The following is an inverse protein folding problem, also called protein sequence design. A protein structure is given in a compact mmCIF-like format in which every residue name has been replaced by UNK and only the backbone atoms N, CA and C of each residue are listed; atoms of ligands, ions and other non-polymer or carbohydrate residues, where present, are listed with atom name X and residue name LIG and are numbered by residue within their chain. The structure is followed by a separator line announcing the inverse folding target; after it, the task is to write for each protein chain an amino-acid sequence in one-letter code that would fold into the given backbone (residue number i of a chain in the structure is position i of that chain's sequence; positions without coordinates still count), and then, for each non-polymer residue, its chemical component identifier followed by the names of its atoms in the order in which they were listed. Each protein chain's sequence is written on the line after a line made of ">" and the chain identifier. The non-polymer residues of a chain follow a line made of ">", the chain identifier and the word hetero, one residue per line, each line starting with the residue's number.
data_IF_560366535218
#
_entry.id   IF_560366535218
#
_cell.length_a   1.000
_cell.length_b   1.000
_cell.length_c   1.000
_cell.angle_alpha   90.00
_cell.angle_beta   90.00
_cell.angle_gamma   90.00
#
_symmetry.space_group_name_H-M   'P 1'
#
loop_
_entity.id
_entity.type
_entity.pdbx_description
1 polymer ?
#
# COMPACT_ATOMS: atom_id res chain seq x y z
N UNK A 1 1.03 21.73 8.13
CA UNK A 1 0.86 19.96 7.82
C UNK A 1 -1.29 19.86 7.51
N UNK A 2 -1.55 19.63 6.64
CA UNK A 2 -3.16 19.34 6.67
C UNK A 2 -3.54 18.14 6.81
N UNK A 3 -4.49 17.83 7.80
CA UNK A 3 -4.54 15.89 8.22
C UNK A 3 -5.88 16.04 7.29
N UNK A 4 -5.75 15.00 6.31
CA UNK A 4 -6.74 14.29 5.67
C UNK A 4 -7.23 13.10 6.30
N UNK A 5 -6.69 12.05 7.15
CA UNK A 5 -7.27 11.09 7.74
C UNK A 5 -6.88 11.10 9.15
N UNK A 6 -8.14 10.99 9.72
CA UNK A 6 -8.05 10.53 11.54
C UNK A 6 -8.59 9.57 11.76
N UNK A 7 -7.97 8.51 12.67
CA UNK A 7 -8.07 7.40 12.69
C UNK A 7 -7.90 7.83 14.85
N UNK A 8 -9.40 7.48 15.63
CA UNK A 8 -9.53 8.05 16.70
C UNK A 8 -10.18 6.52 17.68
N UNK A 9 -9.57 5.72 18.16
CA UNK A 9 -9.24 4.75 18.95
C UNK A 9 -9.92 3.63 18.47
N UNK A 10 -9.95 3.47 17.11
CA UNK A 10 -10.83 2.32 16.43
C UNK A 10 -10.21 1.04 16.54
N UNK A 11 -11.45 0.32 16.95
CA UNK A 11 -10.98 -1.34 17.04
C UNK A 11 -11.72 -2.18 16.02
N UNK A 12 -11.42 -2.92 16.25
CA UNK A 12 -12.32 -3.94 15.03
C UNK A 12 -12.21 -5.54 15.47
N UNK A 13 -13.29 -5.99 15.79
CA UNK A 13 -13.63 -7.31 16.18
C UNK A 13 -14.41 -8.41 15.44
N UNK A 14 -14.01 -9.14 15.28
CA UNK A 14 -15.00 -10.45 14.04
C UNK A 14 -16.09 -10.84 15.03
N UNK A 15 -16.71 -11.51 14.20
CA UNK A 15 -17.85 -12.44 14.86
C UNK A 15 -17.73 -13.78 15.75
N UNK A 16 -16.30 -14.10 15.15
CA UNK A 16 -15.88 -15.60 15.96
C UNK A 16 -14.71 -14.86 17.06
N UNK A 17 -15.08 -13.74 17.61
CA UNK A 17 -14.55 -12.95 18.27
C UNK A 17 -12.75 -12.48 18.57
N UNK A 18 -12.64 -13.14 17.19
CA UNK A 18 -11.05 -12.27 17.01
C UNK A 18 -10.97 -10.72 17.05
N UNK A 19 -9.94 -10.01 17.73
CA UNK A 19 -9.61 -9.15 17.78
C UNK A 19 -8.36 -8.78 16.93
N UNK A 20 -8.87 -7.92 15.81
CA UNK A 20 -8.12 -8.11 14.90
C UNK A 20 -7.28 -6.26 14.90
N UNK A 21 -8.08 -5.25 15.43
CA UNK A 21 -7.51 -3.99 16.08
C UNK A 21 -8.32 -3.64 17.23
N UNK A 22 -7.41 -3.07 18.44
CA UNK A 22 -7.65 -2.85 19.67
C UNK A 22 -7.43 -1.15 19.87
N UNK A 23 -8.10 -0.11 20.08
CA UNK A 23 -7.95 1.01 20.34
C UNK A 23 -6.76 2.13 20.08
N UNK A 24 -6.39 1.83 18.19
CA UNK A 24 -5.65 2.13 17.72
C UNK A 24 -5.89 3.68 17.04
N UNK A 25 -5.19 4.62 17.19
CA UNK A 25 -5.41 6.42 16.95
C UNK A 25 -3.91 6.50 16.14
N UNK A 26 -4.21 7.22 15.27
CA UNK A 26 -3.20 8.21 14.80
C UNK A 26 -3.55 8.99 13.18
N UNK A 27 -2.75 9.99 12.98
CA UNK A 27 -3.61 10.57 11.67
C UNK A 27 -2.78 10.57 10.69
N UNK A 28 -2.97 10.58 9.24
CA UNK A 28 -2.35 11.06 8.33
C UNK A 28 -2.22 12.59 7.69
N UNK A 29 -1.21 12.51 7.15
CA UNK A 29 -1.04 14.14 6.63
C UNK A 29 -0.84 14.49 5.31
N UNK A 30 -1.47 15.22 4.36
CA UNK A 30 -1.20 15.76 3.17
C UNK A 30 0.19 15.48 2.91
N UNK A 31 0.54 14.83 1.72
CA UNK A 31 2.06 14.68 1.18
C UNK A 31 2.96 13.84 2.51
N UNK A 32 2.29 13.01 3.31
CA UNK A 32 3.33 11.81 4.00
C UNK A 32 3.58 11.09 2.86
N UNK A 33 4.60 10.31 3.51
CA UNK A 33 5.19 8.78 2.76
C UNK A 33 4.74 8.07 4.42
N UNK A 34 3.92 7.49 4.88
CA UNK A 34 3.19 6.59 6.25
C UNK A 34 3.49 5.47 5.88
N UNK A 35 4.68 4.84 6.18
CA UNK A 35 5.37 3.56 6.42
C UNK A 35 4.77 2.37 7.86
N UNK A 36 3.84 1.30 7.49
CA UNK A 36 3.22 1.13 8.66
C UNK A 36 3.67 -0.66 8.68
N UNK A 37 4.51 -0.57 9.63
CA UNK A 37 4.92 -2.81 9.82
C UNK A 37 4.27 -3.38 10.88
N UNK A 38 4.64 -4.47 10.64
CA UNK A 38 3.90 -5.29 11.56
C UNK A 38 4.11 -6.71 10.64
N UNK A 39 4.33 -7.52 11.60
CA UNK A 39 4.00 -9.28 11.50
C UNK A 39 2.48 -9.37 10.55
N UNK A 40 2.64 -10.70 10.19
CA UNK A 40 1.35 -11.00 9.73
C UNK A 40 0.16 -11.79 10.77
N UNK A 41 -0.84 -10.91 10.43
CA UNK A 41 -1.74 -10.83 11.17
C UNK A 41 -1.44 -9.85 12.81
N UNK A 42 -0.65 -8.98 12.36
CA UNK A 42 -0.86 -7.46 13.07
C UNK A 42 -1.79 -6.40 12.61
N UNK A 43 -2.86 -6.66 12.14
CA UNK A 43 -4.36 -6.10 11.62
C UNK A 43 -4.18 -4.74 10.48
N UNK A 44 -2.39 -4.89 9.51
CA UNK A 44 -2.55 -4.04 8.86
C UNK A 44 -3.30 -3.78 7.46
N UNK A 45 -3.66 -5.15 7.01
CA UNK A 45 -5.21 -4.93 6.18
C UNK A 45 -6.19 -4.75 6.20
N UNK A 46 -6.76 -5.21 7.78
CA UNK A 46 -7.86 -4.61 8.42
C UNK A 46 -7.53 -3.27 8.52
N UNK A 47 -6.72 -2.41 8.71
CA UNK A 47 -6.74 -1.35 9.01
C UNK A 47 -6.64 -0.01 7.69
N UNK A 48 -6.06 -0.83 7.07
CA UNK A 48 -6.13 -0.46 5.44
C UNK A 48 -7.59 -0.24 4.67
N UNK A 49 -8.36 -1.48 4.88
CA UNK A 49 -9.96 -1.77 4.77
C UNK A 49 -10.46 -0.65 5.26
N UNK A 50 -10.41 -0.33 7.05
CA UNK A 50 -11.20 0.73 7.50
C UNK A 50 -10.99 1.90 6.83
N UNK A 51 -9.33 2.03 6.52
CA UNK A 51 -9.07 3.68 6.24
C UNK A 51 -9.58 3.95 4.62
N UNK A 52 -9.59 3.16 3.75
CA UNK A 52 -10.14 2.84 2.32
C UNK A 52 -11.81 2.39 2.63
N UNK A 53 -12.47 2.57 3.73
CA UNK A 53 -14.25 2.72 3.93
C UNK A 53 -14.55 1.49 3.49
N UNK A 54 -13.96 0.24 3.06
CA UNK A 54 -14.63 -1.33 2.28
C UNK A 54 -15.17 -1.68 3.86
N UNK A 55 -14.74 -1.48 5.14
CA UNK A 55 -15.34 -1.88 5.94
C UNK A 55 -15.24 -1.02 7.02
N UNK A 56 -16.30 -1.65 8.12
CA UNK A 56 -16.65 -0.50 9.39
C UNK A 56 -15.62 -0.93 10.52
N UNK A 57 -15.35 0.23 11.76
CA UNK A 57 -14.80 -0.15 12.78
C UNK A 57 -15.82 -0.62 13.91
N UNK A 58 -16.29 -1.88 14.72
CA UNK A 58 -16.63 -1.95 15.54
C UNK A 58 -17.03 -1.19 16.88
N UNK A 59 -15.94 -0.24 16.91
CA UNK A 59 -15.45 0.87 17.80
C UNK A 59 -14.65 2.18 17.42
N UNK A 60 -14.99 3.03 17.86
CA UNK A 60 -13.84 4.24 17.25
C UNK A 60 -14.38 4.84 16.14
N UNK A 61 -13.36 5.99 15.72
CA UNK A 61 -13.76 6.37 14.30
C UNK A 61 -13.05 6.81 13.61
N UNK A 62 -13.28 6.63 12.52
CA UNK A 62 -12.21 6.91 11.22
C UNK A 62 -12.88 8.66 10.80
N UNK A 63 -12.10 9.22 10.06
CA UNK A 63 -12.57 10.70 9.36
C UNK A 63 -11.67 11.13 8.09
N UNK A 64 -11.93 10.78 7.04
CA UNK A 64 -11.19 10.96 5.74
C UNK A 64 -11.62 12.26 5.33
N UNK A 65 -11.34 13.62 5.07
CA UNK A 65 -11.45 14.29 4.53
C UNK A 65 -11.87 14.05 2.55
N UNK A 66 -13.29 14.73 2.49
CA UNK A 66 -14.14 14.02 1.55
C UNK A 66 -12.66 14.49 -0.24
N UNK A 67 -12.26 15.07 -0.19
CA UNK A 67 -11.49 15.13 -1.22
C UNK A 67 -9.86 14.06 -1.62
N UNK A 68 -9.98 13.69 -0.94
CA UNK A 68 -9.10 12.60 -0.37
C UNK A 68 -9.48 10.88 -0.33
N UNK A 69 -10.54 10.96 -1.18
CA UNK A 69 -11.03 9.07 -1.65
C UNK A 69 -9.56 8.31 -1.75
N UNK A 70 -9.86 7.33 -1.10
CA UNK A 70 -8.33 6.27 -1.20
C UNK A 70 -8.02 5.59 -2.44
N UNK A 71 -6.85 5.87 -3.47
CA UNK A 71 -6.81 4.72 -4.08
C UNK A 71 -5.77 3.51 -3.58
N UNK A 72 -6.69 2.24 -3.69
CA UNK A 72 -5.99 0.80 -3.17
C UNK A 72 -5.22 0.10 -3.97
N UNK A 73 -4.17 -0.47 -3.56
CA UNK A 73 -3.43 -1.55 -3.26
C UNK A 73 -3.84 -2.80 -2.94
N UNK A 74 -4.15 -4.36 -3.53
CA UNK A 74 -4.66 -5.35 -2.52
C UNK A 74 -3.66 -5.92 -2.66
N UNK A 75 -3.19 -6.68 -1.44
CA UNK A 75 -1.84 -7.32 -1.43
C UNK A 75 -2.63 -8.79 -2.61
N UNK A 76 -3.66 -9.52 -2.62
CA UNK A 76 -3.99 -10.00 -3.70
C UNK A 76 -4.51 -9.45 -5.25
N UNK A 77 -3.43 -9.47 -5.94
CA UNK A 77 -3.76 -8.97 -7.15
C UNK A 77 -4.67 -9.04 -8.16
N UNK A 78 -4.85 -10.66 -7.94
CA UNK A 78 -5.87 -11.25 -8.71
C UNK A 78 -7.36 -10.72 -8.60
N UNK A 79 -7.43 -10.65 -7.02
CA UNK A 79 -8.71 -10.35 -6.68
C UNK A 79 -9.10 -8.82 -7.13
N UNK A 80 -8.16 -7.93 -7.13
CA UNK A 80 -8.63 -6.63 -8.27
C UNK A 80 -8.66 -6.33 -9.50
N UNK A 81 -8.05 -7.30 -10.25
CA UNK A 81 -8.28 -7.51 -11.77
C UNK A 81 -9.04 -7.81 -12.09
N UNK A 82 -10.43 -6.98 -13.19
CA UNK A 82 -11.65 -7.22 -13.41
C UNK A 82 -11.93 -7.25 -14.72
N UNK A 83 -10.76 -6.70 -15.46
CA UNK A 83 -10.86 -6.87 -16.78
C UNK A 83 -9.99 -8.36 -17.83
N UNK A 84 -10.50 -8.30 -19.10
CA UNK A 84 -9.96 -9.50 -19.65
C UNK A 84 -8.51 -8.91 -20.09
N UNK A 85 -8.31 -7.91 -19.93
CA UNK A 85 -7.11 -7.35 -20.50
C UNK A 85 -6.50 -6.16 -19.47
N UNK A 86 -5.14 -5.91 -19.51
CA UNK A 86 -4.40 -4.65 -19.23
C UNK A 86 -5.14 -3.68 -19.24
N UNK A 87 -5.61 -3.12 -20.57
CA UNK A 87 -6.23 -2.29 -21.46
C UNK A 87 -8.10 -1.81 -20.66
N UNK A 88 -8.62 -2.85 -20.76
CA UNK A 88 -10.39 -3.00 -19.96
C UNK A 88 -10.02 -3.02 -18.59
N UNK A 89 -8.99 -3.47 -17.72
CA UNK A 89 -9.05 -3.32 -16.65
C UNK A 89 -8.30 -1.91 -15.77
N UNK A 90 -7.96 -0.81 -16.65
CA UNK A 90 -7.21 -0.02 -16.41
C UNK A 90 -8.49 1.42 -16.68
N UNK A 91 -8.89 0.64 -17.94
CA UNK A 91 -10.12 1.74 -18.23
C UNK A 91 -11.40 1.58 -17.54
N UNK A 92 -11.91 0.21 -17.04
CA UNK A 92 -13.01 0.09 -15.56
C UNK A 92 -12.38 1.11 -14.42
N UNK A 93 -10.92 0.93 -13.88
CA UNK A 93 -10.98 1.92 -13.09
C UNK A 93 -10.75 3.65 -13.45
N UNK A 94 -11.04 4.15 -14.64
CA UNK A 94 -10.85 5.46 -14.52
C UNK A 94 -13.09 5.92 -15.19
N UNK A 95 -13.68 4.91 -15.51
CA UNK A 95 -14.72 4.72 -15.79
C UNK A 95 -15.54 5.57 -14.87
N UNK A 96 -15.76 5.18 -13.48
CA UNK A 96 -16.15 5.88 -12.66
C UNK A 96 -16.12 7.35 -12.08
N UNK A 97 -14.63 8.20 -12.96
CA UNK A 97 -14.36 9.49 -12.63
C UNK A 97 -15.51 9.99 -13.51
N UNK A 98 -15.97 9.40 -14.58
CA UNK A 98 -16.96 10.69 -15.43
C UNK A 98 -15.87 11.62 -16.15
N UNK A 99 -14.90 11.20 -16.31
CA UNK A 99 -13.73 11.50 -17.70
C UNK A 99 -14.91 11.71 -19.15
N UNK A 100 -14.16 12.75 -20.52
CA UNK A 100 -14.22 12.41 -21.42
C UNK A 100 -13.35 11.49 -21.97
N UNK A 101 -13.82 10.15 -22.86
CA UNK A 101 -12.99 9.08 -23.21
C UNK A 101 -12.05 9.37 -23.85
N UNK A 102 -11.27 10.22 -24.75
CA UNK A 102 -10.19 10.76 -24.57
C UNK A 102 -9.06 10.40 -23.62
N UNK A 103 -9.67 11.74 -22.21
CA UNK A 103 -8.85 11.70 -21.19
C UNK A 103 -8.63 10.71 -20.66
N UNK A 104 -9.82 9.67 -20.50
CA UNK A 104 -9.83 8.23 -19.70
C UNK A 104 -8.61 7.26 -20.12
N UNK A 105 -8.86 7.54 -21.63
CA UNK A 105 -7.57 6.88 -22.64
C UNK A 105 -5.99 7.12 -22.06
N UNK A 106 -6.10 8.49 -22.25
CA UNK A 106 -4.72 9.11 -21.85
C UNK A 106 -4.03 8.76 -21.08
N UNK A 107 -5.26 8.87 -19.91
CA UNK A 107 -4.45 8.19 -18.27
C UNK A 107 -4.62 6.87 -18.32
N UNK A 108 -5.27 5.80 -18.79
CA UNK A 108 -4.92 4.37 -19.11
C UNK A 108 -3.58 4.39 -19.83
N UNK A 109 -3.35 4.83 -20.73
CA UNK A 109 -2.64 4.80 -21.13
C UNK A 109 -0.94 5.13 -20.77
N UNK A 110 -1.02 6.04 -19.95
CA UNK A 110 0.41 6.90 -19.36
C UNK A 110 0.43 5.57 -18.29
N UNK A 111 -0.18 5.36 -17.46
CA UNK A 111 -0.61 4.36 -16.49
C UNK A 111 0.26 2.92 -16.86
N UNK A 112 -0.60 2.62 -17.78
CA UNK A 112 0.29 1.43 -18.27
C UNK A 112 1.87 1.20 -18.70
N UNK A 113 2.03 2.62 -19.29
CA UNK A 113 3.79 2.78 -20.04
C UNK A 113 4.25 2.80 -18.53
N UNK A 114 4.13 3.67 -17.48
CA UNK A 114 4.61 3.86 -16.41
C UNK A 114 4.52 2.59 -15.46
N UNK A 115 3.85 0.98 -15.85
CA UNK A 115 4.28 0.11 -15.13
C UNK A 115 4.75 -0.76 -16.14
N UNK A 116 4.75 -0.21 -17.48
CA UNK A 116 5.61 -1.29 -18.46
C UNK A 116 4.73 -2.56 -19.00
N UNK A 117 3.51 -2.02 -19.02
CA UNK A 117 2.51 -2.90 -19.72
C UNK A 117 1.82 -2.40 -20.87
N UNK A 118 2.26 -0.94 -21.40
CA UNK A 118 1.63 -0.50 -22.59
C UNK A 118 1.86 -1.88 -23.94
N UNK A 119 2.71 -2.35 -24.09
CA UNK A 119 3.20 -3.36 -25.00
C UNK A 119 1.91 -4.16 -24.73
N UNK A 120 1.47 -4.62 -23.63
CA UNK A 120 0.75 -6.02 -23.00
C UNK A 120 -1.16 -5.82 -23.40
N UNK A 121 -1.10 -4.55 -23.31
CA UNK A 121 -2.35 -4.17 -23.27
C UNK A 121 -3.61 -4.61 -23.47
N UNK A 122 -3.27 -5.62 -24.69
CA UNK A 122 -4.35 -6.39 -25.38
C UNK A 122 -4.01 -8.16 -25.10
N UNK A 123 -3.31 -8.11 -23.92
CA UNK A 123 -3.06 -9.70 -23.85
C UNK A 123 -4.36 -9.84 -22.85
N UNK A 124 -4.54 -11.71 -22.46
CA UNK A 124 -5.36 -11.97 -21.40
C UNK A 124 -4.61 -11.46 -20.36
N UNK A 125 -4.96 -10.82 -19.66
CA UNK A 125 -4.59 -10.45 -17.65
C UNK A 125 -4.71 -11.75 -17.10
N UNK A 126 -5.44 -13.02 -17.56
CA UNK A 126 -5.36 -14.33 -17.09
C UNK A 126 -3.92 -14.97 -17.13
N UNK A 127 -3.39 -14.85 -18.25
CA UNK A 127 -2.01 -15.24 -18.61
C UNK A 127 -0.72 -14.93 -18.33
N UNK A 128 -1.20 -13.27 -17.29
CA UNK A 128 -0.18 -12.61 -17.05
C UNK A 128 0.54 -13.16 -15.81
N UNK A 129 1.99 -13.12 -16.15
CA UNK A 129 2.64 -13.85 -14.24
C UNK A 129 2.02 -13.04 -13.02
N UNK A 130 2.06 -13.09 -11.85
CA UNK A 130 2.34 -12.53 -10.72
C UNK A 130 2.59 -11.19 -10.65
N UNK A 131 4.06 -10.96 -11.20
CA UNK A 131 4.69 -9.88 -11.32
C UNK A 131 4.06 -8.80 -12.17
N UNK A 132 3.53 -9.12 -13.06
CA UNK A 132 2.76 -8.68 -14.37
C UNK A 132 1.30 -8.36 -13.71
N UNK A 133 0.56 -8.95 -13.06
CA UNK A 133 -0.58 -8.85 -12.63
C UNK A 133 -0.64 -7.42 -11.32
N UNK A 134 0.52 -7.60 -10.41
CA UNK A 134 0.89 -6.92 -9.26
C UNK A 134 0.85 -5.55 -10.32
N UNK A 135 2.00 -5.06 -11.09
CA UNK A 135 2.16 -3.75 -12.35
C UNK A 135 0.77 -3.30 -12.64
N UNK A 136 0.01 -4.26 -13.26
CA UNK A 136 -1.53 -4.26 -13.60
C UNK A 136 -2.23 -3.45 -12.33
N UNK A 137 -2.49 -4.00 -11.10
CA UNK A 137 -3.26 -3.12 -10.38
C UNK A 137 -2.56 -2.17 -9.82
N UNK A 138 -1.37 -1.88 -9.74
CA UNK A 138 -0.75 -0.64 -9.66
C UNK A 138 -1.13 0.56 -10.43
N UNK A 139 -0.93 -0.31 -11.96
CA UNK A 139 -1.94 0.64 -13.49
C UNK A 139 -3.30 1.28 -13.17
N UNK A 140 -4.30 0.66 -12.50
CA UNK A 140 -5.40 0.89 -12.50
C UNK A 140 -5.55 1.98 -11.23
N UNK A 141 -4.92 1.98 -10.04
CA UNK A 141 -5.00 3.08 -9.29
C UNK A 141 -4.34 4.12 -10.03
N UNK A 142 -3.36 4.55 -10.43
CA UNK A 142 -2.07 5.37 -10.79
C UNK A 142 -2.96 6.21 -12.07
N UNK A 143 -4.09 5.62 -12.62
CA UNK A 143 -4.48 5.80 -13.96
C UNK A 143 -6.36 6.67 -13.09
N UNK A 144 -6.51 6.46 -12.05
CA UNK A 144 -6.98 7.33 -10.42
C UNK A 144 -6.83 8.65 -10.75
N UNK A 145 -5.68 8.92 -10.81
CA UNK A 145 -4.62 9.66 -10.48
C UNK A 145 -5.26 10.78 -8.56
N UNK A 146 -5.92 9.37 -7.83
CA UNK A 146 -6.12 10.07 -6.29
C UNK A 146 -4.72 11.04 -5.81
N UNK A 147 -5.33 11.91 -4.65
CA UNK A 147 -4.19 12.06 -3.77
C UNK A 147 -3.60 11.46 -2.70
N UNK A 148 -4.43 10.56 -2.26
CA UNK A 148 -4.08 9.42 -1.26
C UNK A 148 -4.43 8.02 -1.83
N UNK A 149 -3.11 7.57 -1.58
CA UNK A 149 -2.57 5.75 -2.45
C UNK A 149 -2.20 5.15 -1.52
N UNK A 150 -2.76 3.78 -1.44
CA UNK A 150 -2.31 3.23 -0.18
C UNK A 150 -2.07 1.61 -1.10
N UNK A 151 -0.92 1.26 -0.40
CA UNK A 151 -0.48 0.28 -1.09
C UNK A 151 -0.49 -1.00 0.29
N UNK A 152 -0.61 -2.53 0.04
CA UNK A 152 -1.18 -3.64 1.11
C UNK A 152 -0.05 -4.69 0.07
N UNK A 153 0.90 -4.49 1.28
CA UNK A 153 2.26 -5.42 0.91
C UNK A 153 2.65 -5.30 -0.59
N UNK A 154 3.22 -4.71 -1.11
CA UNK A 154 2.99 -4.28 -2.46
C UNK A 154 4.35 -5.17 -3.38
N UNK A 155 5.22 -5.28 -2.44
CA UNK A 155 6.20 -6.22 -3.18
C UNK A 155 6.07 -7.58 -3.65
N UNK A 156 4.97 -8.25 -2.72
CA UNK A 156 4.64 -9.82 -2.75
C UNK A 156 4.72 -10.35 -4.33
N UNK A 157 5.39 -11.31 -4.48
CA UNK A 157 5.26 -12.40 -5.76
C UNK A 157 6.23 -11.20 -6.77
N UNK A 158 7.09 -10.00 -6.11
CA UNK A 158 7.87 -9.39 -7.54
C UNK A 158 9.17 -9.92 -7.39
N UNK A 159 9.94 -10.07 -8.58
CA UNK A 159 11.19 -10.29 -9.34
C UNK A 159 12.04 -9.25 -8.51
N UNK A 160 13.47 -8.74 -8.48
CA UNK A 160 14.30 -7.82 -8.15
C UNK A 160 14.19 -6.61 -9.24
N UNK A 161 13.80 -6.72 -10.48
CA UNK A 161 13.03 -5.61 -11.56
C UNK A 161 11.74 -4.35 -11.22
N UNK A 162 10.85 -5.82 -10.69
CA UNK A 162 9.67 -6.11 -9.96
C UNK A 162 9.90 -4.68 -9.13
N UNK A 163 10.38 -5.18 -8.24
CA UNK A 163 10.92 -4.57 -6.95
C UNK A 163 10.91 -3.26 -7.03
N UNK A 164 12.43 -3.03 -8.08
CA UNK A 164 12.65 -1.67 -8.48
C UNK A 164 11.79 -0.59 -9.18
N UNK A 165 10.82 -1.53 -10.14
CA UNK A 165 9.89 -0.47 -10.73
C UNK A 165 8.71 0.28 -9.69
N UNK A 166 8.14 -0.49 -8.64
CA UNK A 166 7.27 -0.07 -8.16
C UNK A 166 7.73 0.71 -6.66
N UNK A 167 9.28 1.05 -6.54
CA UNK A 167 9.58 1.77 -5.91
C UNK A 167 9.94 2.96 -6.57
N UNK A 168 10.29 2.92 -7.69
CA UNK A 168 10.42 4.15 -8.53
C UNK A 168 8.96 5.08 -8.60
N UNK A 169 8.39 4.06 -8.87
CA UNK A 169 6.80 5.01 -9.02
C UNK A 169 6.27 5.19 -7.57
N UNK A 170 6.61 5.00 -6.63
CA UNK A 170 6.35 5.63 -5.41
C UNK A 170 7.42 6.93 -4.98
N UNK A 171 8.31 6.55 -5.52
CA UNK A 171 9.35 7.82 -5.20
C UNK A 171 8.80 9.15 -6.38
N UNK A 172 8.30 8.64 -7.44
CA UNK A 172 7.51 9.63 -8.24
C UNK A 172 6.26 10.07 -7.74
N UNK A 173 5.44 9.26 -6.87
CA UNK A 173 4.50 9.82 -6.16
C UNK A 173 4.75 10.63 -5.52
N UNK A 174 5.67 10.46 -4.75
CA UNK A 174 6.17 11.49 -3.52
C UNK A 174 6.70 12.47 -4.17
N UNK A 175 7.35 12.75 -4.60
CA UNK A 175 7.75 14.03 -5.49
C UNK A 175 7.01 14.92 -6.13
N UNK A 176 5.77 14.24 -6.40
CA UNK A 176 4.59 15.07 -7.31
C UNK A 176 4.22 15.34 -5.98
N UNK A 177 4.01 15.19 -4.30
CA UNK A 177 3.44 15.68 -3.58
C UNK A 177 2.17 14.78 -2.93
N UNK A 178 1.90 13.57 -3.57
CA UNK A 178 0.81 12.47 -3.36
C UNK A 178 0.99 12.06 -1.93
N UNK A 179 -0.25 11.51 -1.12
CA UNK A 179 0.10 11.11 0.23
C UNK A 179 0.53 9.37 -0.08
N UNK A 180 1.33 8.70 0.17
CA UNK A 180 1.29 7.45 0.54
C UNK A 180 1.47 6.78 1.53
N UNK A 181 0.16 5.77 1.83
CA UNK A 181 0.62 4.68 3.23
C UNK A 181 1.14 3.56 2.78
N UNK A 182 2.33 2.74 3.01
CA UNK A 182 2.72 1.40 2.40
C UNK A 182 2.46 0.67 3.64
N UNK A 183 1.92 -0.27 3.52
CA UNK A 183 1.51 -1.86 4.53
C UNK A 183 2.83 -2.73 4.10
N UNK A 184 3.70 -3.08 4.93
CA UNK A 184 4.37 -4.28 4.50
C UNK A 184 5.61 -4.54 5.91
N UNK A 185 6.05 -6.04 5.62
CA UNK A 185 6.51 -6.27 6.57
C UNK A 185 8.70 -6.41 6.04
N UNK A 186 8.80 -5.54 4.72
CA UNK A 186 9.88 -6.28 3.76
C UNK A 186 10.30 -4.22 3.67
N UNK A 187 10.28 -3.89 5.29
CA UNK A 187 10.70 -2.39 5.01
C UNK A 187 11.68 -2.00 4.38
N UNK A 188 13.40 -2.85 4.09
CA UNK A 188 13.83 -2.47 3.50
C UNK A 188 13.92 -1.77 2.43
N UNK A 189 12.94 -1.77 1.56
CA UNK A 189 12.97 -1.36 0.59
C UNK A 189 12.18 -0.31 0.56
N UNK A 190 11.48 0.42 1.28
CA UNK A 190 10.96 1.70 0.95
C UNK A 190 11.11 2.38 2.03
N UNK A 191 11.84 1.81 2.95
CA UNK A 191 11.94 2.94 4.76
C UNK A 191 12.56 4.44 4.51
N UNK A 192 13.29 4.21 3.11
CA UNK A 192 14.19 5.76 3.03
C UNK A 192 13.49 6.60 2.16
N UNK A 193 12.09 6.20 1.82
CA UNK A 193 11.28 7.04 1.32
C UNK A 193 10.10 7.27 2.45
N UNK A 194 10.09 6.97 2.93
CA UNK A 194 9.10 7.17 4.49
C UNK A 194 9.41 8.54 5.01
N UNK A 195 8.41 9.46 5.19
CA UNK A 195 8.60 10.20 6.07
C UNK A 195 8.03 9.94 7.71
N UNK A 196 7.65 9.04 7.87
CA UNK A 196 6.86 8.71 9.00
C UNK A 196 6.80 6.87 8.89
N UNK A 197 7.21 6.68 10.07
CA UNK A 197 6.69 4.98 10.64
C UNK A 197 6.03 4.97 11.58
N UNK A 198 5.10 3.78 11.05
CA UNK A 198 4.38 3.35 12.36
C UNK A 198 4.91 1.60 12.38
N UNK A 199 4.71 0.94 13.95
CA UNK A 199 4.53 0.19 14.24
C UNK A 199 3.50 -0.63 14.65
N UNK A 200 2.72 -1.59 13.89
CA UNK A 200 1.81 -2.64 14.23
C UNK A 200 1.81 -3.85 14.79
N UNK A 201 1.69 -4.06 15.80
CA UNK A 201 1.36 -5.59 16.74
C UNK A 201 0.57 -5.69 17.44
N UNK A 202 -0.39 -7.57 17.15
CA UNK A 202 -0.86 -7.79 17.32
C UNK A 202 -2.79 -6.47 17.83
N UNK A 203 -2.68 -6.10 16.80
CA UNK A 203 -3.80 -4.91 16.20
C UNK A 203 -3.78 -3.90 17.10
N UNK A 204 -2.58 -3.51 17.87
CA UNK A 204 -2.06 -2.21 18.11
C UNK A 204 -1.07 -1.38 17.98
N UNK A 205 -1.00 -0.05 18.16
CA UNK A 205 0.22 0.66 17.81
C UNK A 205 1.27 1.10 18.73
N UNK A 206 2.00 0.28 17.92
CA UNK A 206 3.57 -0.07 19.36
C UNK A 206 4.51 1.11 19.34
N UNK A 207 4.65 1.72 17.82
CA UNK A 207 5.31 2.91 17.26
C UNK A 207 4.65 3.83 16.75
N UNK A 208 5.07 5.02 16.73
CA UNK A 208 4.50 6.35 15.48
C UNK A 208 5.64 7.68 15.57
N UNK A 209 6.70 7.10 14.87
CA UNK A 209 7.66 8.24 14.78
C UNK A 209 8.26 8.57 13.57
N UNK A 210 9.35 9.13 13.59
CA UNK A 210 10.59 8.91 12.69
C UNK A 210 10.63 7.69 11.92
N UNK A 211 11.63 7.38 11.00
CA UNK A 211 11.80 6.31 10.29
C UNK A 211 13.45 6.23 11.08
N UNK A 212 14.01 7.13 11.07
CA UNK A 212 15.04 6.89 12.55
C UNK A 212 14.79 6.28 13.53
N UNK A 213 14.55 6.75 14.06
CA UNK A 213 13.85 6.26 15.63
C UNK A 213 13.34 5.09 15.82
N UNK A 214 12.70 4.67 14.50
CA UNK A 214 11.75 3.05 14.37
C UNK A 214 13.18 2.37 14.12
N UNK A 215 13.92 2.40 13.85
CA UNK A 215 15.16 1.79 13.18
C UNK A 215 16.14 1.59 14.41
N UNK A 216 15.95 2.29 15.63
CA UNK A 216 16.76 1.88 16.94
C UNK A 216 15.48 0.96 17.64
N UNK A 217 14.26 0.20 17.16
CA UNK A 217 13.49 -0.62 18.13
C UNK A 217 14.09 -1.55 17.59
N UNK A 218 13.64 -2.44 18.64
CA UNK A 218 14.15 -3.83 18.51
C UNK A 218 13.15 -4.74 17.53
N UNK A 219 13.07 -4.32 16.48
CA UNK A 219 11.96 -4.70 15.57
C UNK A 219 11.80 -6.14 15.16
N UNK A 220 12.66 -6.99 15.69
CA UNK A 220 12.83 -8.30 15.59
C UNK A 220 11.41 -8.56 16.56
N UNK A 221 11.23 -7.93 17.76
CA UNK A 221 9.95 -8.21 18.57
C UNK A 221 8.73 -8.30 17.98
N UNK A 222 8.70 -7.58 17.07
CA UNK A 222 7.39 -7.79 16.41
C UNK A 222 7.53 -8.21 14.94
N UNK A 223 8.41 -9.47 15.28
CA UNK A 223 7.94 -9.67 13.69
C UNK A 223 8.74 -9.03 12.42
N UNK A 224 9.42 -7.76 12.34
CA UNK A 224 9.96 -7.16 11.26
C UNK A 224 11.31 -7.32 11.43
N UNK A 225 12.32 -7.54 10.40
CA UNK A 225 13.89 -7.67 10.48
C UNK A 225 14.28 -6.15 10.08
N UNK A 226 15.31 -5.84 11.15
CA UNK A 226 16.30 -4.94 10.87
C UNK A 226 16.67 -4.63 10.13
N UNK A 227 16.77 -3.33 8.89
CA UNK A 227 17.22 -3.70 7.17
C UNK A 227 19.25 -3.33 7.52
N UNK A 228 19.04 -2.74 9.06
CA UNK A 228 20.81 -2.05 9.44
C UNK A 228 21.78 -3.57 9.83
N UNK A 229 20.58 -4.47 10.07
CA UNK A 229 21.29 -5.57 10.67
C UNK A 229 22.47 -6.23 9.41
N UNK A 230 23.51 -6.27 9.20
CA UNK A 230 24.05 -6.68 7.86
C UNK A 230 24.43 -8.04 8.19
N UNK A 231 24.51 -8.67 7.29
CA UNK A 231 25.02 -10.58 7.15
C UNK A 231 26.65 -10.47 6.86
N UNK A 232 26.88 -10.82 7.60
CA UNK A 232 29.10 -10.44 7.92
C UNK A 232 29.17 -11.70 7.21
N UNK A 233 28.60 -12.98 6.77
CA UNK A 233 29.20 -14.21 6.63
C UNK A 233 28.13 -14.81 6.05
N UNK A 234 28.33 -16.31 5.27
CA UNK A 234 27.65 -17.05 4.89
C UNK A 234 26.66 -17.60 5.73
N UNK A 235 26.83 -17.76 6.71
CA UNK A 235 26.57 -18.62 8.09
C UNK A 235 25.41 -17.06 9.04
N UNK A 236 25.14 -16.31 8.28
CA UNK A 236 24.47 -15.14 8.98
C UNK A 236 22.96 -15.17 8.12
N UNK A 237 23.14 -15.89 6.91
CA UNK A 237 22.06 -16.19 6.11
C UNK A 237 21.15 -17.35 5.95
N UNK A 238 21.32 -18.07 7.26
CA UNK A 238 20.69 -19.06 7.73
C UNK A 238 19.87 -18.56 8.81
N UNK A 239 18.31 -18.66 8.35
CA UNK A 239 17.23 -17.31 9.51
C UNK A 239 16.97 -18.49 10.62
N UNK A 240 17.65 -18.45 11.78
CA UNK A 240 16.85 -19.30 12.84
C UNK A 240 15.46 -18.58 13.48
#
# INVERSE_FOLDING_TARGET
>A
MQKIVQVQKISRRFADGTVALDGVSFDIFQGDFLLIAGSNGSGKSVLMSLIARLDEPTSGKIVVQKSFEAGLVFQDADSQILGETPWEDVMFSVKNLRLPKSEAQERAAAALEKTGLLEKKDMSARTMSGGEKRRLAVSGILSMERELLIFDEPFANLDWPGVRQVVSIMKELKAQGKTLVVLTHEIEKVMALASRFIVLDKGRLCFDGSPKDGLRLPLENYGIKNPLNSYKGLEDLLWN
#
